data_IF_892155543486
#
_entry.id   IF_892155543486
#
_cell.length_a   1.000
_cell.length_b   1.000
_cell.length_c   1.000
_cell.angle_alpha   90.00
_cell.angle_beta   90.00
_cell.angle_gamma   90.00
#
_symmetry.space_group_name_H-M   'P 1'
#
loop_
_entity.id
_entity.type
_entity.pdbx_description
1 polymer ?
#
# COMPACT_ATOMS: atom_id res chain seq x y z
N UNK A 1 11.01 -25.96 9.70
CA UNK A 1 9.59 -25.61 10.42
C UNK A 1 9.44 -24.33 10.92
N UNK A 2 10.54 -23.83 11.50
CA UNK A 2 10.11 -22.80 12.71
C UNK A 2 10.18 -21.27 11.92
N UNK A 3 9.94 -21.12 10.59
CA UNK A 3 10.05 -19.36 10.42
C UNK A 3 8.83 -18.83 10.31
N UNK A 4 7.78 -19.56 10.43
CA UNK A 4 6.03 -18.33 10.17
C UNK A 4 6.22 -17.91 11.60
N UNK A 5 6.39 -19.08 12.86
CA UNK A 5 6.11 -18.40 14.38
C UNK A 5 6.60 -17.26 14.59
N UNK A 6 7.62 -17.00 13.92
CA UNK A 6 8.34 -15.79 14.54
C UNK A 6 7.98 -14.40 13.83
N UNK A 7 6.80 -14.40 12.56
CA UNK A 7 6.17 -13.24 11.86
C UNK A 7 5.24 -13.02 12.13
N UNK A 8 4.41 -13.86 13.17
CA UNK A 8 3.03 -13.53 13.57
C UNK A 8 2.76 -13.60 14.65
N UNK A 9 3.85 -13.13 15.76
CA UNK A 9 3.54 -13.26 17.13
C UNK A 9 2.39 -12.61 17.43
N UNK A 10 1.43 -12.68 17.89
CA UNK A 10 0.02 -12.18 18.86
C UNK A 10 0.22 -12.28 19.67
N UNK A 11 1.60 -12.09 20.63
CA UNK A 11 1.33 -12.07 22.23
C UNK A 11 1.08 -10.84 22.74
N UNK A 12 -0.18 -10.44 22.59
CA UNK A 12 -0.44 -9.30 23.93
C UNK A 12 -1.67 -9.79 24.35
N UNK A 13 -1.57 -9.59 25.79
CA UNK A 13 -2.30 -9.72 27.03
C UNK A 13 -3.83 -9.03 26.81
N UNK A 14 -4.53 -10.26 27.02
CA UNK A 14 -5.91 -9.81 27.66
C UNK A 14 -6.15 -8.39 27.91
N UNK A 15 -7.29 -8.43 27.38
CA UNK A 15 -8.55 -7.20 26.97
C UNK A 15 -9.42 -8.21 26.12
N UNK A 16 -10.75 -8.25 26.81
CA UNK A 16 -11.60 -8.75 25.98
C UNK A 16 -12.07 -8.10 25.04
N UNK A 17 -11.42 -7.91 23.50
CA UNK A 17 -11.98 -7.07 22.49
C UNK A 17 -13.24 -7.30 22.41
N UNK A 18 -13.80 -5.78 21.77
CA UNK A 18 -15.07 -5.98 21.39
C UNK A 18 -15.21 -6.34 20.50
N UNK A 19 -14.39 -6.47 19.30
CA UNK A 19 -13.81 -6.64 17.77
C UNK A 19 -14.28 -8.32 18.06
N UNK A 20 -15.11 -8.81 16.91
CA UNK A 20 -15.42 -10.27 16.75
C UNK A 20 -14.21 -10.85 16.36
N UNK A 21 -13.84 -12.02 16.75
CA UNK A 21 -13.28 -13.00 16.12
C UNK A 21 -12.52 -13.37 14.76
N UNK A 22 -13.31 -13.48 13.64
CA UNK A 22 -13.53 -13.27 12.03
C UNK A 22 -13.35 -11.96 12.19
N UNK A 23 -13.31 -10.99 12.43
CA UNK A 23 -12.51 -9.54 11.95
C UNK A 23 -11.43 -9.52 12.50
N UNK A 24 -11.06 -10.05 13.58
CA UNK A 24 -9.93 -9.85 14.27
C UNK A 24 -8.70 -10.57 13.47
N UNK A 25 -8.84 -12.03 13.09
CA UNK A 25 -8.73 -12.83 11.85
C UNK A 25 -8.72 -12.10 10.45
N UNK A 26 -9.86 -11.66 10.17
CA UNK A 26 -9.48 -11.38 8.65
C UNK A 26 -8.37 -10.02 8.64
N UNK A 27 -8.42 -8.82 9.76
CA UNK A 27 -7.54 -7.81 9.80
C UNK A 27 -6.45 -7.93 9.73
N UNK A 28 -5.63 -9.27 10.56
CA UNK A 28 -4.55 -9.91 10.56
C UNK A 28 -4.17 -10.11 9.51
N UNK A 29 -4.69 -11.13 9.08
CA UNK A 29 -3.97 -11.68 7.65
C UNK A 29 -4.30 -10.89 6.66
N UNK A 30 -4.91 -10.26 6.21
CA UNK A 30 -5.06 -8.46 5.59
C UNK A 30 -3.94 -8.16 5.21
N UNK A 31 -3.60 -7.84 6.85
CA UNK A 31 -2.46 -6.94 6.87
C UNK A 31 -1.28 -7.71 6.91
N UNK A 32 -1.15 -8.95 6.92
CA UNK A 32 0.25 -9.85 6.88
C UNK A 32 0.18 -9.70 5.03
N UNK A 33 -0.63 -10.14 4.61
CA UNK A 33 -0.74 -10.38 3.22
C UNK A 33 -0.31 -8.76 2.41
N UNK A 34 -1.14 -7.61 2.48
CA UNK A 34 -0.53 -6.53 2.17
C UNK A 34 1.12 -5.76 2.31
N UNK A 35 1.26 -6.10 3.54
CA UNK A 35 2.76 -5.89 4.05
C UNK A 35 3.72 -7.11 3.80
N UNK A 36 3.52 -8.05 2.83
CA UNK A 36 4.50 -9.29 2.12
C UNK A 36 4.73 -10.28 3.20
N UNK A 37 4.01 -10.11 4.34
CA UNK A 37 4.95 -11.21 5.71
C UNK A 37 4.00 -12.66 5.66
N UNK A 38 2.94 -12.45 4.40
CA UNK A 38 2.89 -13.84 3.63
C UNK A 38 2.85 -13.40 2.32
N UNK A 39 4.23 -13.92 1.50
CA UNK A 39 4.45 -14.26 0.07
C UNK A 39 2.85 -14.30 -0.96
N UNK A 40 3.35 -13.83 -2.23
CA UNK A 40 2.63 -14.34 -3.29
C UNK A 40 2.78 -15.73 -3.67
N UNK A 41 1.82 -17.06 -3.59
CA UNK A 41 1.87 -17.92 -3.91
C UNK A 41 2.32 -19.24 -2.37
N UNK A 42 1.96 -18.08 -1.22
CA UNK A 42 2.17 -18.81 0.25
C UNK A 42 0.76 -19.17 0.56
N UNK A 43 0.77 -20.47 0.81
CA UNK A 43 -0.18 -21.59 1.11
C UNK A 43 -1.27 -21.22 2.43
N UNK A 44 -2.27 -21.32 2.63
CA UNK A 44 -3.12 -20.68 4.08
C UNK A 44 -4.16 -22.11 4.01
N UNK A 45 -3.81 -22.75 5.17
CA UNK A 45 -4.50 -23.94 5.72
C UNK A 45 -5.41 -23.60 7.11
N UNK A 46 -6.53 -23.35 6.92
CA UNK A 46 -7.78 -23.15 7.78
C UNK A 46 -6.87 -23.45 9.15
N UNK A 47 -6.44 -24.72 9.63
CA UNK A 47 -6.26 -25.51 10.60
C UNK A 47 -5.00 -24.59 11.56
N UNK A 48 -3.77 -25.01 10.47
CA UNK A 48 -2.42 -23.58 11.00
C UNK A 48 -3.15 -22.22 11.60
N UNK A 49 -4.13 -21.85 10.80
CA UNK A 49 -4.40 -20.35 10.91
C UNK A 49 -4.97 -20.05 12.55
N UNK A 50 -5.94 -21.12 12.55
CA UNK A 50 -6.74 -21.36 13.64
C UNK A 50 -5.52 -21.41 15.18
N UNK A 51 -4.60 -22.19 15.10
CA UNK A 51 -4.15 -22.27 15.78
C UNK A 51 -3.39 -21.18 15.89
N UNK A 52 -2.37 -20.46 15.23
CA UNK A 52 -1.62 -19.47 15.47
C UNK A 52 -2.73 -17.93 15.80
N UNK A 53 -3.47 -17.99 15.26
CA UNK A 53 -4.37 -17.10 16.18
C UNK A 53 -5.12 -16.95 17.14
N UNK A 54 -4.85 -18.66 18.09
CA UNK A 54 -5.79 -18.90 19.50
C UNK A 54 -6.93 -18.64 18.96
N UNK A 55 -7.51 -19.06 17.70
CA UNK A 55 -9.38 -19.24 17.89
C UNK A 55 -9.68 -20.18 16.69
N UNK A 56 -11.35 -20.81 16.97
CA UNK A 56 -11.74 -21.72 16.16
C UNK A 56 -11.51 -21.69 14.79
N UNK A 57 -11.90 -22.86 13.92
CA UNK A 57 -11.60 -22.89 12.69
C UNK A 57 -12.58 -21.61 11.90
N UNK A 58 -14.14 -21.90 12.66
CA UNK A 58 -14.98 -21.09 11.87
C UNK A 58 -14.76 -19.46 11.99
N UNK A 59 -14.41 -18.56 12.51
CA UNK A 59 -14.07 -17.08 12.22
C UNK A 59 -12.67 -17.19 11.30
N UNK A 60 -11.84 -18.41 10.97
CA UNK A 60 -10.78 -18.21 9.83
C UNK A 60 -11.22 -18.49 8.85
N UNK A 61 -12.23 -19.33 8.69
CA UNK A 61 -12.70 -19.57 7.29
C UNK A 61 -13.64 -18.25 6.88
N UNK A 62 -14.77 -17.70 7.85
CA UNK A 62 -15.25 -16.62 7.36
C UNK A 62 -14.26 -15.46 6.94
N UNK A 63 -12.79 -15.48 7.49
CA UNK A 63 -12.21 -14.21 7.07
C UNK A 63 -11.22 -14.80 5.76
N UNK A 64 -11.12 -16.03 5.46
CA UNK A 64 -10.12 -16.26 4.30
C UNK A 64 -11.43 -16.25 3.03
N UNK A 65 -12.72 -16.80 3.16
CA UNK A 65 -14.04 -16.46 2.09
C UNK A 65 -14.14 -14.71 1.91
N UNK A 66 -13.72 -13.88 3.05
CA UNK A 66 -13.89 -12.12 3.03
C UNK A 66 -12.73 -11.71 1.91
N UNK A 67 -11.39 -12.29 2.13
CA UNK A 67 -10.11 -12.13 1.67
C UNK A 67 -9.95 -12.50 0.28
N UNK A 68 -10.85 -14.00 -0.42
CA UNK A 68 -11.06 -14.26 -1.43
C UNK A 68 -12.05 -13.82 -2.60
N UNK A 69 -12.90 -13.47 -1.34
CA UNK A 69 -14.11 -12.26 -2.30
C UNK A 69 -13.51 -10.72 -2.98
N UNK A 70 -12.06 -9.99 -1.72
CA UNK A 70 -11.25 -9.06 -2.09
C UNK A 70 -10.22 -9.64 -3.08
N UNK A 71 -10.02 -10.62 -3.79
CA UNK A 71 -9.09 -11.35 -4.38
C UNK A 71 -7.44 -11.23 -3.86
N UNK A 72 -7.47 -11.22 -2.36
CA UNK A 72 -6.03 -11.06 -2.13
C UNK A 72 -5.86 -13.11 -1.84
N UNK A 73 -6.38 -14.03 -2.09
CA UNK A 73 -6.49 -15.27 -1.66
C UNK A 73 -7.01 -15.70 -2.95
N UNK A 74 -6.81 -17.30 -3.67
CA UNK A 74 -7.61 -18.09 -4.41
C UNK A 74 -7.58 -19.03 -3.42
N UNK A 75 -9.01 -19.83 -3.69
CA UNK A 75 -8.98 -21.46 -3.37
C UNK A 75 -7.92 -22.40 -4.61
N UNK A 76 -7.42 -23.39 -3.29
CA UNK A 76 -6.62 -24.48 -4.23
C UNK A 76 -7.77 -25.80 -4.64
N UNK A 77 -7.56 -26.33 -5.59
CA UNK A 77 -8.38 -27.69 -6.00
C UNK A 77 -7.84 -28.10 -4.69
N UNK A 78 -6.84 -28.72 -4.13
CA UNK A 78 -7.34 -29.39 -3.14
C UNK A 78 -7.58 -28.43 -1.66
N UNK A 79 -7.30 -28.82 -0.43
CA UNK A 79 -7.57 -28.23 0.53
C UNK A 79 -6.91 -26.74 0.57
N UNK A 80 -7.53 -26.02 1.20
CA UNK A 80 -6.98 -23.95 1.70
C UNK A 80 -6.95 -23.26 0.32
N UNK A 81 -5.86 -22.31 0.41
CA UNK A 81 -6.01 -21.55 0.33
C UNK A 81 -4.83 -20.87 -0.49
N UNK A 82 -4.25 -19.99 -1.33
CA UNK A 82 -3.25 -19.97 -1.73
C UNK A 82 -3.25 -18.24 -1.81
N UNK A 83 -2.20 -17.39 -1.23
CA UNK A 83 -2.32 -15.70 -1.19
C UNK A 83 -1.69 -15.33 -2.67
N UNK A 84 -2.92 -14.61 -3.34
CA UNK A 84 -2.99 -14.34 -4.66
C UNK A 84 -1.37 -13.82 -5.51
N UNK A 85 -1.29 -13.82 -6.64
CA UNK A 85 0.38 -13.17 -7.18
C UNK A 85 -0.85 -12.52 -8.39
N UNK A 86 -0.61 -10.97 -8.06
CA UNK A 86 -1.56 -10.28 -9.22
C UNK A 86 -0.56 -10.43 -10.81
N UNK A 87 -1.47 -10.24 -11.86
CA UNK A 87 -0.94 -10.57 -12.99
C UNK A 87 -0.45 -9.18 -13.53
N UNK A 88 0.48 -8.78 -13.99
CA UNK A 88 0.68 -7.67 -14.88
C UNK A 88 -0.63 -6.44 -15.16
N UNK A 89 -1.77 -6.90 -15.41
CA UNK A 89 -2.74 -6.49 -16.39
C UNK A 89 -3.18 -5.78 -14.42
N UNK A 90 -3.55 -6.74 -13.73
CA UNK A 90 -4.24 -6.09 -12.40
C UNK A 90 -3.73 -5.21 -11.86
N UNK A 91 -1.73 -5.22 -11.71
CA UNK A 91 -1.28 -3.91 -11.36
C UNK A 91 -1.46 -2.74 -11.85
N UNK A 92 -1.36 -3.16 -13.58
CA UNK A 92 -1.73 -2.05 -14.93
C UNK A 92 -2.75 -1.19 -13.75
N UNK A 93 -3.82 -2.17 -13.61
CA UNK A 93 -5.55 -1.45 -13.51
C UNK A 93 -5.49 -0.74 -11.64
N UNK A 94 -4.58 -1.17 -11.44
CA UNK A 94 -4.67 -1.03 -9.45
C UNK A 94 -4.20 0.57 -9.52
N UNK A 95 -2.70 0.54 -10.12
CA UNK A 95 -2.15 2.28 -10.42
C UNK A 95 -2.81 3.18 -11.32
N UNK A 96 -3.63 2.50 -12.70
CA UNK A 96 -4.26 3.34 -12.97
C UNK A 96 -5.80 3.98 -12.53
N UNK A 97 -5.81 3.26 -11.80
CA UNK A 97 -7.34 3.84 -10.77
C UNK A 97 -6.77 4.33 -9.53
N UNK A 98 -5.25 4.19 -9.05
CA UNK A 98 -4.38 5.74 -7.96
C UNK A 98 -4.51 6.48 -8.63
N UNK A 99 -4.27 6.17 -9.81
CA UNK A 99 -3.71 8.07 -10.46
C UNK A 99 -4.77 8.73 -10.54
N UNK A 100 -5.60 8.30 -11.06
CA UNK A 100 -7.16 9.01 -10.99
C UNK A 100 -8.18 9.53 -9.74
N UNK A 101 -7.79 8.87 -8.85
CA UNK A 101 -8.64 9.02 -7.52
C UNK A 101 -7.37 10.03 -6.74
N UNK A 102 -5.82 9.90 -6.64
CA UNK A 102 -4.98 10.50 -6.08
C UNK A 102 -4.62 12.13 -7.21
N UNK A 103 -5.01 11.96 -8.22
CA UNK A 103 -5.06 13.24 -9.20
C UNK A 103 -6.37 13.88 -8.97
N UNK A 104 -7.46 13.68 -8.72
CA UNK A 104 -8.83 14.17 -8.02
C UNK A 104 -8.43 14.79 -6.74
N UNK A 105 -8.28 14.01 -6.07
CA UNK A 105 -7.61 14.30 -4.77
C UNK A 105 -7.09 15.54 -4.56
N UNK A 106 -5.72 15.54 -5.25
CA UNK A 106 -4.95 16.92 -5.26
C UNK A 106 -5.62 17.91 -6.11
N UNK A 107 -6.71 17.99 -7.10
CA UNK A 107 -7.18 19.03 -7.61
C UNK A 107 -8.07 19.35 -6.23
N UNK A 108 -8.83 18.77 -5.75
CA UNK A 108 -9.83 19.18 -4.47
C UNK A 108 -8.53 20.13 -3.07
N UNK A 109 -7.21 19.39 -2.94
CA UNK A 109 -6.71 19.89 -2.49
C UNK A 109 -5.79 21.40 -2.41
N UNK A 110 -6.21 22.01 -3.92
CA UNK A 110 -5.26 22.33 -4.17
C UNK A 110 -5.86 23.94 -3.62
N UNK A 111 -7.47 23.91 -3.83
CA UNK A 111 -8.80 25.34 -3.74
C UNK A 111 -8.31 25.27 -1.91
N UNK A 112 -7.79 24.55 -1.28
CA UNK A 112 -7.37 24.79 0.67
C UNK A 112 -6.15 24.65 0.72
N UNK A 113 -5.26 24.90 -0.38
CA UNK A 113 -3.69 24.60 0.25
C UNK A 113 -3.74 25.86 1.64
N UNK A 114 -2.94 25.14 2.49
CA UNK A 114 -2.64 26.05 3.56
C UNK A 114 -1.06 26.46 3.61
N UNK A 115 -0.41 27.14 4.08
CA UNK A 115 1.26 27.23 4.83
C UNK A 115 1.57 25.72 5.12
N UNK A 116 0.94 25.25 6.28
CA UNK A 116 0.86 24.44 7.16
C UNK A 116 1.54 23.11 6.65
N UNK A 117 0.12 23.10 5.34
CA UNK A 117 0.18 21.88 4.76
C UNK A 117 1.45 21.88 3.93
N UNK A 118 1.90 22.28 3.04
CA UNK A 118 3.13 23.19 2.81
C UNK A 118 4.46 22.74 3.52
N UNK A 119 4.46 22.63 4.44
CA UNK A 119 5.46 22.86 5.71
C UNK A 119 5.67 21.48 6.12
N UNK A 120 4.63 20.52 5.93
CA UNK A 120 4.24 19.26 6.22
C UNK A 120 4.89 18.41 5.29
N UNK A 121 4.21 18.92 4.32
CA UNK A 121 5.28 18.27 2.78
C UNK A 121 6.38 18.60 2.46
N UNK A 122 6.97 19.60 2.89
CA UNK A 122 8.69 19.85 2.72
C UNK A 122 9.54 19.43 3.79
N UNK A 123 9.06 18.46 4.60
CA UNK A 123 9.67 17.31 5.03
C UNK A 123 10.68 16.73 3.90
N UNK A 124 10.46 17.06 3.03
CA UNK A 124 11.27 15.95 1.56
C UNK A 124 12.66 16.08 1.63
N UNK A 125 13.26 16.99 2.60
CA UNK A 125 14.69 17.22 2.99
C UNK A 125 15.36 15.91 3.42
N UNK A 126 14.36 15.53 4.83
CA UNK A 126 14.50 13.85 5.42
C UNK A 126 14.98 13.06 4.19
N UNK A 127 13.72 12.99 3.41
CA UNK A 127 13.56 11.70 2.47
C UNK A 127 14.93 12.07 1.16
N UNK A 128 15.89 13.14 0.63
CA UNK A 128 16.80 13.13 0.42
C UNK A 128 18.04 12.47 1.32
N UNK A 129 17.99 13.19 2.29
CA UNK A 129 19.34 12.66 2.79
C UNK A 129 19.35 10.93 3.45
N UNK A 130 17.60 10.32 3.83
CA UNK A 130 17.98 8.89 3.66
C UNK A 130 18.14 8.20 2.33
N UNK A 131 17.77 9.01 1.17
CA UNK A 131 17.62 8.25 0.21
C UNK A 131 19.70 8.49 -0.48
N UNK A 132 20.38 9.55 -0.20
CA UNK A 132 21.94 9.56 -0.10
C UNK A 132 22.42 8.88 0.69
N UNK A 133 21.94 8.32 1.92
CA UNK A 133 22.40 7.32 2.98
C UNK A 133 21.70 5.66 2.27
N UNK A 134 21.25 5.82 1.32
CA UNK A 134 20.57 4.33 0.82
C UNK A 134 19.97 3.73 1.88
N UNK A 135 18.69 4.66 2.51
CA UNK A 135 18.24 3.64 4.11
C UNK A 135 16.77 3.60 3.08
N UNK A 136 16.69 2.59 2.78
CA UNK A 136 15.78 2.41 1.51
C UNK A 136 13.85 2.26 2.76
N UNK A 137 14.53 2.09 3.87
CA UNK A 137 12.77 1.92 5.00
C UNK A 137 12.73 3.44 5.38
N UNK A 138 13.53 3.77 5.12
CA UNK A 138 13.24 5.81 5.62
C UNK A 138 12.41 6.18 4.52
N UNK A 139 13.10 6.08 2.97
CA UNK A 139 12.71 6.56 2.10
C UNK A 139 10.77 5.88 2.13
N UNK A 140 11.02 4.76 2.06
CA UNK A 140 9.66 3.71 1.65
C UNK A 140 8.43 4.69 2.76
N UNK A 141 9.19 5.57 4.32
CA UNK A 141 8.25 5.91 5.16
C UNK A 141 7.91 6.99 4.78
N UNK A 142 8.98 8.10 4.45
CA UNK A 142 8.57 9.06 3.95
C UNK A 142 7.71 9.36 2.77
N UNK A 143 7.71 8.66 1.72
CA UNK A 143 6.87 8.21 0.82
C UNK A 143 5.43 8.21 1.16
N UNK A 144 5.67 7.15 1.99
CA UNK A 144 4.19 6.55 2.79
C UNK A 144 3.42 7.74 3.26
N UNK A 145 4.31 8.58 4.41
CA UNK A 145 3.44 9.68 4.71
C UNK A 145 3.40 11.18 3.81
N UNK A 146 3.83 11.41 3.05
CA UNK A 146 3.76 12.58 1.76
C UNK A 146 2.39 11.78 1.15
N UNK A 147 2.31 10.50 0.67
CA UNK A 147 0.89 10.45 0.28
C UNK A 147 -0.49 10.43 1.72
N UNK A 148 -0.37 9.65 2.37
CA UNK A 148 -1.28 9.94 3.67
C UNK A 148 -1.68 11.05 4.08
N UNK A 149 -0.29 12.28 4.13
CA UNK A 149 -1.12 13.43 4.22
C UNK A 149 -1.56 14.15 3.25
N UNK A 150 -1.31 14.16 2.30
CA UNK A 150 -2.59 14.23 1.38
C UNK A 150 -3.61 13.60 1.42
N UNK A 151 -4.11 12.38 1.46
CA UNK A 151 -4.93 11.75 1.55
C UNK A 151 -5.97 12.28 2.68
N UNK A 152 -5.57 12.61 4.13
CA UNK A 152 -6.01 13.34 5.15
C UNK A 152 -7.10 14.54 4.83
N UNK A 153 -6.33 15.27 3.82
CA UNK A 153 -6.43 16.38 3.34
C UNK A 153 -7.92 16.59 2.61
N UNK A 154 -8.15 15.27 1.69
CA UNK A 154 -9.55 15.11 1.86
C UNK A 154 -10.69 14.14 2.16
N UNK A 155 -10.51 14.21 3.66
CA UNK A 155 -11.27 13.28 4.47
C UNK A 155 -12.28 13.81 4.62
N UNK A 156 -12.96 15.09 4.22
CA UNK A 156 -14.34 15.66 4.53
C UNK A 156 -15.48 14.88 2.75
N UNK A 157 -14.62 14.82 1.99
CA UNK A 157 -14.93 14.32 0.79
C UNK A 157 -15.05 12.61 1.09
N UNK A 158 -15.96 11.84 1.92
CA UNK A 158 -16.00 10.63 2.45
C UNK A 158 -15.84 9.68 1.71
N UNK A 159 -16.58 9.54 0.41
CA UNK A 159 -16.75 9.03 -0.71
C UNK A 159 -15.01 8.59 -1.17
N UNK A 160 -14.62 9.53 -1.26
CA UNK A 160 -13.20 9.51 -2.12
C UNK A 160 -12.49 9.36 -1.42
N UNK A 161 -12.27 9.48 0.00
CA UNK A 161 -11.43 9.60 0.63
C UNK A 161 -11.32 7.61 1.16
N UNK A 162 -12.58 7.32 0.82
CA UNK A 162 -13.14 5.93 1.70
C UNK A 162 -11.90 4.81 0.21
N UNK A 163 -12.19 5.60 -0.98
CA UNK A 163 -11.52 4.85 -2.09
C UNK A 163 -9.85 4.73 -2.36
N UNK A 164 -9.75 6.16 -1.87
CA UNK A 164 -7.94 6.44 -1.55
C UNK A 164 -7.53 5.73 -0.29
N UNK A 165 -8.18 5.28 0.65
CA UNK A 165 -7.98 4.79 1.62
C UNK A 165 -8.08 3.20 1.15
N UNK A 166 -8.83 2.79 0.66
CA UNK A 166 -8.62 1.17 0.15
C UNK A 166 -7.25 0.92 -1.18
N UNK A 167 -8.01 1.82 -1.85
CA UNK A 167 -6.47 1.59 -3.00
C UNK A 167 -5.22 1.37 -2.42
N UNK A 168 -4.78 2.66 -1.45
CA UNK A 168 -3.78 2.33 -0.91
C UNK A 168 -3.13 1.22 -0.28
N UNK A 169 -4.17 0.56 0.24
CA UNK A 169 -3.42 -0.44 1.03
C UNK A 169 -3.23 -1.87 0.52
N UNK A 170 -3.50 -1.64 -1.10
CA UNK A 170 -3.00 -2.55 -2.31
C UNK A 170 -2.35 -2.20 -2.60
N UNK A 171 -1.89 -0.87 -3.49
CA UNK A 171 -0.44 -0.27 -3.47
C UNK A 171 0.43 -0.31 -2.79
N UNK A 172 0.49 -0.56 -1.28
CA UNK A 172 1.53 -0.30 -0.16
C UNK A 172 2.34 -2.18 -0.60
N UNK A 173 1.60 -2.97 -1.37
CA UNK A 173 2.39 -3.97 -1.61
C UNK A 173 3.36 -3.93 -2.14
N UNK A 174 3.31 -2.92 -3.35
CA UNK A 174 4.18 -3.00 -4.48
C UNK A 174 5.52 -1.51 -4.52
N UNK A 175 4.73 -0.68 -3.33
CA UNK A 175 6.07 0.55 -3.39
C UNK A 175 7.03 0.34 -2.96
N UNK A 176 7.38 -0.89 -2.15
CA UNK A 176 8.65 -1.39 -1.78
C UNK A 176 9.33 -1.47 -2.89
N UNK A 177 8.80 -2.19 -3.94
CA UNK A 177 9.42 -3.00 -4.97
C UNK A 177 9.49 -1.25 -6.22
N UNK A 178 8.95 -0.66 -6.12
CA UNK A 178 8.97 0.72 -6.61
C UNK A 178 9.87 1.47 -6.39
N UNK A 179 10.10 1.57 -5.20
CA UNK A 179 11.43 2.36 -4.76
C UNK A 179 12.40 1.56 -4.70
N UNK A 180 12.73 0.15 -4.89
CA UNK A 180 13.98 -0.47 -5.27
C UNK A 180 14.80 -0.24 -6.58
N UNK A 181 13.12 -0.24 -7.31
CA UNK A 181 13.70 -0.10 -8.70
C UNK A 181 15.23 0.82 -9.16
N UNK A 182 16.21 1.26 -10.05
CA UNK A 182 16.96 1.50 -10.06
C UNK A 182 16.87 3.73 -10.36
N UNK A 183 17.11 3.99 -9.20
CA UNK A 183 16.52 5.82 -9.77
C UNK A 183 15.18 5.57 -8.93
N UNK A 184 14.28 4.85 -8.91
CA UNK A 184 12.62 4.92 -8.49
C UNK A 184 12.44 5.43 -7.47
N UNK A 185 13.48 5.56 -5.82
CA UNK A 185 13.74 6.55 -5.35
C UNK A 185 13.66 7.59 -5.34
N UNK A 186 14.53 8.37 -6.78
CA UNK A 186 14.85 9.39 -6.90
C UNK A 186 13.56 10.08 -7.37
N UNK A 187 13.31 9.55 -8.73
CA UNK A 187 12.32 9.35 -9.41
C UNK A 187 10.47 9.77 -8.32
N UNK A 188 10.40 9.02 -7.65
CA UNK A 188 9.44 9.93 -6.48
C UNK A 188 9.75 10.54 -5.82
N UNK A 189 10.74 11.17 -5.49
CA UNK A 189 10.91 12.50 -4.83
C UNK A 189 10.99 13.56 -5.70
N UNK A 190 11.45 13.19 -6.53
CA UNK A 190 11.35 14.17 -8.15
C UNK A 190 9.99 14.67 -8.17
N UNK A 191 9.17 13.80 -8.19
CA UNK A 191 7.53 13.62 -8.10
C UNK A 191 6.79 14.23 -7.22
N UNK A 192 7.26 14.39 -6.23
CA UNK A 192 6.86 14.90 -4.81
C UNK A 192 6.95 16.56 -4.90
N UNK A 193 8.20 17.13 -5.15
CA UNK A 193 8.64 17.94 -5.60
C UNK A 193 7.81 18.94 -6.06
N UNK A 194 7.46 18.79 -7.54
CA UNK A 194 6.76 18.46 -8.89
C UNK A 194 5.46 19.03 -8.10
N UNK A 195 4.55 17.72 -7.23
CA UNK A 195 3.50 18.42 -6.65
C UNK A 195 3.38 19.22 -5.44
N UNK A 196 4.16 19.44 -4.75
CA UNK A 196 3.98 20.75 -4.32
C UNK A 196 4.60 21.94 -4.42
N UNK A 197 4.98 21.48 -5.60
CA UNK A 197 5.25 23.16 -6.20
C UNK A 197 3.57 23.88 -7.31
N UNK A 198 3.16 22.60 -7.08
CA UNK A 198 1.90 22.16 -8.10
C UNK A 198 1.10 23.27 -7.29
N UNK A 199 0.67 22.75 -5.96
CA UNK A 199 -0.03 23.11 -4.70
C UNK A 199 0.15 24.64 -4.67
N UNK A 200 1.79 25.13 -4.26
CA UNK A 200 2.08 26.62 -4.48
C UNK A 200 1.49 27.60 -5.20
N UNK A 201 1.15 26.73 -6.66
CA UNK A 201 0.56 28.09 -7.49
C UNK A 201 -0.69 27.88 -7.38
N UNK A 202 -1.26 26.86 -6.82
CA UNK A 202 -3.17 26.79 -6.37
C UNK A 202 -4.20 26.45 -7.62
N UNK A 203 -3.35 25.34 -8.77
CA UNK A 203 -3.56 25.34 -9.65
C UNK A 203 -4.40 24.03 -9.94
N UNK A 204 -5.70 23.92 -9.52
CA UNK A 204 -6.29 22.71 -9.81
C UNK A 204 -5.95 21.63 -10.79
N UNK A 205 -5.77 22.23 -12.19
CA UNK A 205 -5.46 21.07 -13.59
C UNK A 205 -3.57 21.01 -13.65
N UNK A 206 -3.05 21.43 -13.03
CA UNK A 206 -1.76 21.19 -12.87
C UNK A 206 -1.53 19.97 -11.64
N UNK A 207 -2.28 20.55 -10.68
CA UNK A 207 -2.03 19.62 -9.49
C UNK A 207 -2.55 18.07 -9.92
N UNK A 208 -3.58 18.38 -10.49
CA UNK A 208 -4.49 17.08 -10.71
C UNK A 208 -3.11 16.24 -12.36
N UNK A 209 -2.70 16.73 -12.63
CA UNK A 209 -1.78 16.26 -13.99
C UNK A 209 -0.52 15.76 -13.73
N UNK A 210 0.20 16.67 -12.65
CA UNK A 210 1.21 15.95 -12.23
C UNK A 210 1.28 14.96 -10.94
N UNK A 211 -0.05 14.60 -10.35
CA UNK A 211 -0.13 13.79 -9.72
C UNK A 211 -0.54 12.40 -10.48
N UNK A 212 -0.94 12.67 -11.65
CA UNK A 212 -1.10 11.41 -12.65
C UNK A 212 0.25 11.10 -13.33
N UNK A 213 1.00 11.59 -13.36
CA UNK A 213 2.61 11.92 -14.38
C UNK A 213 3.43 10.86 -13.25
N UNK A 214 2.88 11.31 -11.52
CA UNK A 214 3.70 10.36 -10.32
C UNK A 214 3.96 9.24 -10.33
N UNK A 215 2.21 9.04 -10.03
CA UNK A 215 1.84 7.91 -10.66
C UNK A 215 1.72 7.03 -11.53
N UNK A 216 1.71 7.61 -12.63
CA UNK A 216 2.59 6.85 -13.76
C UNK A 216 3.73 6.22 -14.33
N UNK A 217 4.79 7.10 -13.32
CA UNK A 217 6.25 6.82 -13.43
C UNK A 217 6.09 5.42 -12.20
N UNK A 218 5.88 5.56 -11.16
CA UNK A 218 5.63 4.52 -10.29
C UNK A 218 5.54 2.95 -10.43
N UNK A 219 4.15 3.52 -11.75
CA UNK A 219 3.37 2.23 -12.48
C UNK A 219 4.79 1.45 -13.16
N UNK A 220 5.45 2.39 -13.98
CA UNK A 220 5.95 1.58 -14.76
C UNK A 220 7.86 0.80 -13.98
N UNK A 221 7.73 1.77 -12.79
CA UNK A 221 8.77 0.93 -11.85
C UNK A 221 8.34 -0.42 -11.40
N UNK A 222 7.12 -0.30 -11.15
CA UNK A 222 6.87 -1.75 -10.38
C UNK A 222 6.96 -2.61 -11.49
N UNK A 223 6.18 -2.24 -12.66
CA UNK A 223 5.80 -3.44 -13.71
C UNK A 223 7.71 -3.58 -14.06
N UNK A 224 8.22 -2.83 -14.15
CA UNK A 224 10.04 -3.12 -14.78
C UNK A 224 10.85 -3.91 -13.56
N UNK A 225 10.18 -3.58 -12.44
CA UNK A 225 11.09 -4.25 -11.25
C UNK A 225 10.48 -5.68 -11.20
N UNK A 226 9.38 -5.96 -11.18
CA UNK A 226 8.41 -7.18 -10.83
C UNK A 226 8.28 -8.32 -12.07
N UNK A 227 8.13 -7.84 -13.45
CA UNK A 227 7.94 -8.47 -14.38
C UNK A 227 9.05 -7.93 -15.98
N UNK A 228 9.85 -7.31 -15.59
CA UNK A 228 11.27 -6.64 -16.44
C UNK A 228 12.24 -8.14 -16.53
N UNK A 229 12.53 -8.41 -17.62
CA UNK A 229 13.50 -9.83 -17.97
C UNK A 229 15.00 -9.07 -17.10
N UNK A 230 15.18 -9.60 -15.88
CA UNK A 230 16.78 -9.28 -15.28
C UNK A 230 17.74 -9.89 -16.65
N UNK A 231 18.35 -8.48 -17.17
CA UNK A 231 19.74 -8.62 -17.65
C UNK A 231 20.69 -9.06 -16.84
N UNK A 232 20.71 -10.50 -17.23
CA UNK A 232 21.70 -11.48 -15.94
C UNK A 232 22.91 -10.69 -16.75
N UNK A 233 23.96 -9.97 -16.10
CA UNK A 233 25.06 -9.76 -16.08
C UNK A 233 25.78 -10.56 -15.41
#
# INVERSE_FOLDING_TARGET
MDTILRKLSLRSNSLKSAIPARQRAYEHLKSAILSGRLDPGKRLAEEHLAEELGVSRTPVREALHKLELEGLIKPLETRGFIVSKDSKEEIEELFDMRAILEGYGLRVISEKVSENLLEQLNKLENAEEALRRKQLREVFRWNTQFHDTLHRMVSEKKRLHRLLVNVRKYVLRYREDTLQYPDGGRRALDGHHKIVMALRLKDPDLCERVMREHIQEAKEDAIQFLFGKSKKT
#
